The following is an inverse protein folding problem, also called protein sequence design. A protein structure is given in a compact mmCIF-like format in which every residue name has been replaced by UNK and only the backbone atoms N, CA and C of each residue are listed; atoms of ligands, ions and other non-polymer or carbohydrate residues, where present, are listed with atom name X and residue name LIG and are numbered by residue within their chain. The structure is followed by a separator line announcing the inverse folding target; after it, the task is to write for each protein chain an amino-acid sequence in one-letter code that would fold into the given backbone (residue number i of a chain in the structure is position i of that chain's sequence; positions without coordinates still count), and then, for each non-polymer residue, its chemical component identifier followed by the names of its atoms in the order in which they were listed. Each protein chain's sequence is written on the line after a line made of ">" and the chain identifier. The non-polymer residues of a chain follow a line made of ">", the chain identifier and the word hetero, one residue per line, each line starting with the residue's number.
data_IF_439873765620
#
_entry.id   IF_439873765620
#
_cell.length_a   1.000
_cell.length_b   1.000
_cell.length_c   1.000
_cell.angle_alpha   90.00
_cell.angle_beta   90.00
_cell.angle_gamma   90.00
#
_symmetry.space_group_name_H-M   'P 1'
#
loop_
_entity.id
_entity.type
_entity.pdbx_description
1 polymer ?
#
# COMPACT_ATOMS: atom_id res chain seq x y z
N UNK A 1 -7.67 -18.63 52.05
CA UNK A 1 -8.45 -18.97 50.77
C UNK A 1 -8.36 -18.25 49.56
N UNK A 2 -7.12 -17.86 49.06
CA UNK A 2 -7.33 -17.08 47.92
C UNK A 2 -7.40 -18.17 46.66
N UNK A 3 -8.62 -17.49 46.05
CA UNK A 3 -9.29 -18.44 44.65
C UNK A 3 -8.79 -17.77 44.04
N UNK A 4 -8.09 -17.81 42.89
CA UNK A 4 -7.33 -17.42 41.64
C UNK A 4 -8.25 -16.68 40.67
N UNK A 5 -7.77 -15.49 40.46
CA UNK A 5 -7.68 -14.34 39.51
C UNK A 5 -7.20 -14.76 37.96
N UNK A 6 -6.97 -15.45 37.56
CA UNK A 6 -6.17 -15.82 36.67
C UNK A 6 -6.55 -16.26 35.50
N UNK A 7 -8.15 -16.55 35.71
CA UNK A 7 -9.02 -17.17 34.62
C UNK A 7 -9.58 -15.87 34.05
N UNK A 8 -10.24 -14.75 34.78
CA UNK A 8 -10.36 -13.84 34.16
C UNK A 8 -9.78 -12.95 33.15
N UNK A 9 -8.85 -13.06 33.46
CA UNK A 9 -7.85 -12.44 32.16
C UNK A 9 -7.76 -12.58 30.83
N UNK A 10 -7.88 -14.08 30.72
CA UNK A 10 -7.32 -14.98 29.44
C UNK A 10 -9.45 -14.52 28.67
N UNK A 11 -9.81 -15.18 29.49
CA UNK A 11 -11.40 -14.58 28.42
C UNK A 11 -11.89 -13.59 28.14
N UNK A 12 -11.65 -12.52 29.29
CA UNK A 12 -11.47 -10.62 29.06
C UNK A 12 -10.25 -10.21 27.58
N UNK A 13 -9.29 -10.68 27.67
CA UNK A 13 -8.43 -10.66 26.37
C UNK A 13 -8.84 -11.41 25.10
N UNK A 14 -9.36 -12.46 25.20
CA UNK A 14 -10.04 -13.64 23.81
C UNK A 14 -11.56 -12.75 23.19
N UNK A 15 -12.43 -11.92 24.49
CA UNK A 15 -13.54 -11.30 24.35
C UNK A 15 -13.00 -9.70 23.56
N UNK A 16 -11.63 -9.22 23.64
CA UNK A 16 -11.57 -7.33 23.19
C UNK A 16 -10.84 -7.66 21.79
N UNK A 17 -9.81 -9.61 21.67
CA UNK A 17 -9.56 -9.44 20.26
C UNK A 17 -10.97 -10.01 19.64
N UNK A 18 -11.62 -10.43 19.99
CA UNK A 18 -13.12 -11.42 19.01
C UNK A 18 -13.89 -9.79 18.42
N UNK A 19 -14.28 -9.28 19.09
CA UNK A 19 -14.62 -7.65 19.45
C UNK A 19 -13.96 -6.46 17.99
N UNK A 20 -12.47 -6.59 18.13
CA UNK A 20 -11.91 -5.84 17.25
C UNK A 20 -11.56 -6.74 15.52
N UNK A 21 -11.42 -8.17 15.64
CA UNK A 21 -11.89 -8.74 14.40
C UNK A 21 -13.36 -8.65 13.67
N UNK A 22 -14.13 -8.59 14.79
CA UNK A 22 -16.09 -8.65 13.95
C UNK A 22 -15.86 -6.85 13.53
N UNK A 23 -15.37 -5.96 14.64
CA UNK A 23 -15.80 -4.50 13.83
C UNK A 23 -14.67 -4.44 12.42
N UNK A 24 -13.53 -4.90 12.29
CA UNK A 24 -12.80 -5.09 11.35
C UNK A 24 -13.66 -5.58 9.81
N UNK A 25 -14.02 -7.04 10.28
CA UNK A 25 -14.91 -7.60 9.31
C UNK A 25 -16.37 -6.90 8.49
N UNK A 26 -16.62 -6.07 10.05
CA UNK A 26 -17.79 -5.32 9.18
C UNK A 26 -17.68 -3.92 9.05
N UNK A 27 -16.33 -3.49 9.40
CA UNK A 27 -16.30 -2.46 8.14
C UNK A 27 -15.28 -2.30 7.16
N UNK A 28 -15.14 -3.71 6.41
CA UNK A 28 -14.58 -4.42 5.44
C UNK A 28 -15.84 -5.31 4.69
N UNK A 29 -16.82 -5.02 5.32
CA UNK A 29 -18.39 -5.78 4.35
C UNK A 29 -18.56 -4.33 3.97
N UNK A 30 -19.20 -3.24 5.15
CA UNK A 30 -19.43 -1.85 4.45
C UNK A 30 -18.80 -1.33 3.29
N UNK A 31 -17.37 -1.51 3.25
CA UNK A 31 -16.46 -1.04 2.19
C UNK A 31 -16.82 -1.88 1.10
N UNK A 32 -17.03 -2.99 0.73
CA UNK A 32 -17.61 -3.77 -0.09
C UNK A 32 -18.37 -3.18 -0.41
N UNK A 33 -19.76 -3.20 0.69
CA UNK A 33 -21.40 -2.90 0.01
C UNK A 33 -21.01 -1.63 -0.99
N UNK A 34 -19.95 -0.57 -0.40
CA UNK A 34 -20.02 0.84 -1.22
C UNK A 34 -19.42 0.76 -2.94
N UNK A 35 -18.58 -0.39 -2.91
CA UNK A 35 -17.94 -0.79 -4.29
C UNK A 35 -19.33 -1.34 -4.88
N UNK A 36 -20.48 -1.53 -4.98
CA UNK A 36 -21.57 -1.73 -5.62
C UNK A 36 -22.51 -0.72 -5.91
N UNK A 37 -22.63 0.47 -5.31
CA UNK A 37 -23.31 1.59 -5.41
C UNK A 37 -22.81 2.75 -6.94
N UNK A 38 -23.73 2.32 -7.54
CA UNK A 38 -23.08 3.21 -8.95
C UNK A 38 -23.21 4.66 -8.24
N UNK A 39 -22.40 5.92 -9.64
CA UNK A 39 -22.49 6.95 -9.69
C UNK A 39 -24.24 7.00 -9.93
N UNK A 40 -24.37 8.20 -9.51
CA UNK A 40 -25.76 9.20 -10.18
C UNK A 40 -25.22 9.72 -11.75
N UNK A 41 -26.39 9.37 -12.71
CA UNK A 41 -26.21 10.03 -13.91
C UNK A 41 -25.51 8.87 -14.99
N UNK A 42 -25.00 7.80 -14.79
CA UNK A 42 -24.10 6.87 -15.29
C UNK A 42 -25.59 5.42 -15.70
N UNK A 43 -25.28 5.74 -17.42
CA UNK A 43 -25.72 4.12 -18.01
C UNK A 43 -25.14 2.85 -17.71
N UNK A 44 -25.15 2.09 -16.77
CA UNK A 44 -24.87 1.01 -16.44
C UNK A 44 -24.08 -0.30 -17.90
N UNK A 45 -25.00 -0.18 -18.90
CA UNK A 45 -25.17 -1.11 -19.75
C UNK A 45 -24.03 -0.56 -20.38
N UNK A 46 -23.81 1.16 -21.15
CA UNK A 46 -22.96 2.00 -22.06
C UNK A 46 -21.74 1.01 -21.45
N UNK A 47 -21.22 1.60 -19.68
CA UNK A 47 -20.29 1.60 -19.22
C UNK A 47 -19.55 0.36 -19.18
N UNK A 48 -20.35 -0.56 -19.27
CA UNK A 48 -19.77 -2.37 -19.34
C UNK A 48 -19.26 -2.49 -20.79
N UNK A 49 -20.17 -1.99 -21.71
CA UNK A 49 -19.41 -2.23 -23.38
C UNK A 49 -17.97 -1.37 -23.20
N UNK A 50 -17.94 -0.17 -22.72
CA UNK A 50 -16.69 0.88 -22.86
C UNK A 50 -15.50 -0.01 -21.87
N UNK A 51 -15.63 -0.54 -20.81
CA UNK A 51 -15.17 -1.07 -19.74
C UNK A 51 -14.48 -2.53 -20.69
N UNK A 52 -14.98 -3.84 -21.37
CA UNK A 52 -15.09 -4.53 -22.07
C UNK A 52 -13.95 -4.19 -23.01
N UNK A 53 -13.97 -3.23 -23.93
CA UNK A 53 -12.96 -3.09 -24.95
C UNK A 53 -11.44 -2.35 -24.21
N UNK A 54 -11.72 -1.42 -22.96
CA UNK A 54 -10.56 -0.70 -22.47
C UNK A 54 -9.66 -1.54 -21.05
N UNK A 55 -9.80 -3.43 -20.81
CA UNK A 55 -9.69 -3.93 -19.96
C UNK A 55 -7.68 -4.22 -20.07
N UNK A 56 -6.97 -4.15 -21.12
CA UNK A 56 -5.33 -4.26 -21.18
C UNK A 56 -4.84 -2.85 -21.03
N UNK A 57 -5.55 -1.54 -20.05
CA UNK A 57 -4.79 -0.46 -19.61
C UNK A 57 -4.29 -0.21 -18.07
N UNK A 58 -4.09 0.68 -17.75
CA UNK A 58 -3.77 0.82 -16.69
C UNK A 58 -5.58 1.19 -16.04
N UNK A 59 -6.75 1.96 -16.25
CA UNK A 59 -8.14 1.71 -15.76
C UNK A 59 -7.92 0.01 -15.48
N UNK A 60 -7.69 -1.29 -15.69
CA UNK A 60 -7.51 -2.38 -15.17
C UNK A 60 -6.82 -2.51 -14.32
N UNK A 61 -5.47 -1.87 -13.64
CA UNK A 61 -4.83 -1.56 -12.12
C UNK A 61 -5.96 -0.67 -11.07
N UNK A 62 -6.03 0.39 -11.88
CA UNK A 62 -7.03 0.91 -10.69
C UNK A 62 -8.37 0.16 -10.10
N UNK A 63 -8.81 -0.75 -11.51
CA UNK A 63 -9.67 -1.52 -10.87
C UNK A 63 -9.36 -2.91 -9.89
N UNK A 64 -8.35 -3.04 -9.84
CA UNK A 64 -7.61 -4.35 -8.83
C UNK A 64 -7.87 -3.39 -7.90
N UNK A 65 -7.31 -2.25 -7.35
CA UNK A 65 -6.81 -1.49 -6.36
C UNK A 65 -8.15 -0.91 -5.58
N UNK A 66 -9.36 -0.86 -6.51
CA UNK A 66 -10.58 -0.58 -6.04
C UNK A 66 -11.78 -1.49 -5.61
N UNK A 67 -10.97 -2.44 -5.70
CA UNK A 67 -11.92 -3.85 -5.80
C UNK A 67 -13.00 -4.15 -6.82
N UNK A 68 -12.63 -3.51 -7.96
CA UNK A 68 -13.37 -3.60 -9.08
C UNK A 68 -14.74 -2.33 -9.19
N UNK A 69 -14.80 -1.50 -8.27
CA UNK A 69 -14.91 -0.18 -8.14
C UNK A 69 -15.31 0.75 -9.18
N UNK A 70 -14.19 0.48 -10.09
CA UNK A 70 -13.89 1.17 -11.26
C UNK A 70 -14.83 0.72 -12.49
N UNK A 71 -14.81 -0.75 -12.78
CA UNK A 71 -15.55 -1.11 -13.55
C UNK A 71 -17.15 -1.08 -13.62
N UNK A 72 -17.59 -0.51 -12.26
CA UNK A 72 -18.97 -0.30 -11.92
C UNK A 72 -19.71 1.15 -11.82
N UNK A 73 -18.16 2.18 -12.01
CA UNK A 73 -18.18 3.15 -11.10
C UNK A 73 -18.88 3.46 -10.42
N UNK A 74 -18.41 3.05 -8.50
CA UNK A 74 -18.94 2.93 -7.54
C UNK A 74 -18.57 4.13 -7.02
N UNK A 75 -19.29 4.55 -5.98
CA UNK A 75 -19.12 6.00 -5.14
C UNK A 75 -17.49 5.61 -4.94
N UNK A 76 -16.81 4.85 -4.59
CA UNK A 76 -15.45 4.44 -4.36
C UNK A 76 -14.71 4.22 -5.08
N UNK A 77 -15.32 4.54 -6.65
CA UNK A 77 -14.42 4.25 -8.01
C UNK A 77 -12.55 4.62 -8.00
N UNK A 78 -12.33 6.04 -7.17
CA UNK A 78 -11.31 6.14 -6.62
C UNK A 78 -10.50 5.73 -5.73
N UNK A 79 -11.47 5.15 -4.73
CA UNK A 79 -10.80 3.73 -3.83
C UNK A 79 -9.88 4.87 -3.04
N UNK A 80 -8.57 4.95 -2.15
CA UNK A 80 -7.57 4.79 -1.35
C UNK A 80 -6.55 5.62 -2.47
N UNK A 81 -6.57 5.32 -3.73
CA UNK A 81 -5.36 5.74 -4.17
C UNK A 81 -5.05 7.66 -3.78
N UNK A 82 -5.83 8.59 -3.80
CA UNK A 82 -5.74 10.00 -3.67
C UNK A 82 -4.90 9.95 -2.13
N UNK A 83 -5.68 9.20 -1.20
CA UNK A 83 -4.89 9.25 0.11
C UNK A 83 -3.26 9.09 -0.07
N UNK A 84 -2.96 7.08 -0.68
CA UNK A 84 -2.05 7.62 -0.76
C UNK A 84 -0.74 8.18 -1.25
N UNK A 85 -1.48 8.65 -2.71
CA UNK A 85 -0.32 9.98 -3.27
C UNK A 85 -0.10 11.03 -2.25
N UNK A 86 -1.62 11.44 -1.76
CA UNK A 86 -1.22 12.70 -0.39
C UNK A 86 -0.02 11.88 1.18
N UNK A 87 -0.10 11.25 0.85
CA UNK A 87 0.41 10.35 2.03
C UNK A 87 2.25 10.81 2.11
N UNK A 88 2.07 9.89 0.80
CA UNK A 88 3.53 10.25 -0.21
C UNK A 88 4.36 11.33 -0.38
N UNK A 89 3.26 12.21 -0.89
CA UNK A 89 3.99 13.85 -0.70
C UNK A 89 4.06 14.37 0.64
N UNK A 90 3.36 14.02 1.42
CA UNK A 90 3.58 14.54 2.76
C UNK A 90 5.02 13.97 3.22
N UNK A 91 5.31 12.28 2.81
CA UNK A 91 6.08 11.90 3.40
C UNK A 91 7.73 12.72 2.91
N UNK A 92 7.48 12.69 1.96
CA UNK A 92 8.45 13.10 0.59
C UNK A 92 9.08 14.42 1.69
N UNK A 93 7.77 15.60 1.80
CA UNK A 93 8.09 16.55 2.69
C UNK A 93 8.83 16.46 4.33
N UNK A 94 8.46 15.63 4.46
CA UNK A 94 8.98 15.76 5.98
C UNK A 94 10.59 15.08 6.12
N UNK A 95 11.06 14.12 4.52
CA UNK A 95 12.16 14.12 4.31
C UNK A 95 13.04 15.16 4.24
N UNK A 96 12.56 16.37 3.33
CA UNK A 96 13.18 17.64 2.81
C UNK A 96 13.23 18.54 3.41
N UNK A 97 11.87 18.92 3.91
CA UNK A 97 11.43 20.25 4.72
C UNK A 97 12.15 19.91 6.17
N UNK A 98 12.77 21.01 6.52
CA UNK A 98 13.25 21.21 7.98
C UNK A 98 11.67 21.88 8.63
N UNK A 99 10.74 22.09 8.10
CA UNK A 99 9.38 22.50 8.77
C UNK A 99 9.05 21.19 9.13
N UNK A 100 8.17 20.50 8.35
CA UNK A 100 7.91 19.31 8.40
C UNK A 100 8.64 18.20 9.27
N UNK A 101 10.43 18.07 9.11
CA UNK A 101 10.77 17.21 9.48
C UNK A 101 10.86 17.84 11.58
N UNK A 102 10.80 18.93 11.55
CA UNK A 102 10.57 19.51 13.15
C UNK A 102 9.06 19.06 13.34
N UNK A 103 8.32 19.24 12.84
CA UNK A 103 6.93 18.47 13.04
C UNK A 103 6.82 17.41 13.46
N UNK A 104 7.41 16.34 12.84
CA UNK A 104 7.49 14.99 13.45
C UNK A 104 8.39 14.65 14.52
N UNK A 105 8.97 15.48 14.89
CA UNK A 105 10.06 15.90 16.20
C UNK A 105 9.42 15.66 17.57
N UNK A 106 8.09 16.51 17.51
CA UNK A 106 7.32 17.34 18.20
C UNK A 106 6.41 15.96 18.64
N UNK A 107 6.59 14.33 18.27
CA UNK A 107 6.15 13.83 18.71
C UNK A 107 4.28 13.54 18.73
N UNK A 108 3.45 13.31 19.19
CA UNK A 108 2.02 13.03 18.80
C UNK A 108 1.33 14.13 18.79
N UNK A 109 1.92 15.30 18.73
CA UNK A 109 1.08 16.88 17.95
C UNK A 109 1.47 16.73 16.61
N UNK A 110 2.51 16.66 16.57
CA UNK A 110 3.21 16.68 15.22
C UNK A 110 2.76 15.30 14.12
N UNK A 111 2.75 14.63 14.75
CA UNK A 111 2.11 13.56 14.09
C UNK A 111 0.09 13.72 13.61
N UNK A 112 -0.53 14.28 14.84
CA UNK A 112 -1.71 15.28 14.52
C UNK A 112 -1.84 15.41 13.31
N UNK A 113 -0.83 16.87 13.15
CA UNK A 113 -0.54 17.84 12.24
C UNK A 113 -0.54 17.62 11.02
N UNK A 114 0.75 16.19 10.53
CA UNK A 114 0.76 15.77 9.53
C UNK A 114 -0.13 15.11 9.13
N UNK A 115 -0.86 14.46 9.75
CA UNK A 115 -2.25 13.48 9.43
C UNK A 115 -3.20 14.57 8.88
N UNK A 116 -3.58 15.21 9.46
CA UNK A 116 -4.30 16.43 8.88
C UNK A 116 -4.00 17.20 7.58
N UNK A 117 -2.72 17.46 7.06
CA UNK A 117 -2.19 17.79 5.95
C UNK A 117 -2.56 16.72 5.06
N UNK A 118 -2.01 15.56 5.44
CA UNK A 118 -2.05 14.28 4.45
C UNK A 118 -3.71 14.39 3.92
N UNK A 119 -4.82 14.58 5.02
CA UNK A 119 -6.37 14.64 4.76
C UNK A 119 -6.41 15.93 3.66
N UNK A 120 -5.78 16.80 4.09
CA UNK A 120 -6.56 18.23 3.27
C UNK A 120 -5.55 17.82 1.58
N UNK A 121 -4.60 17.50 1.61
CA UNK A 121 -3.81 17.23 0.08
C UNK A 121 -5.02 15.64 -0.46
N UNK A 122 -5.58 15.07 0.25
CA UNK A 122 -6.60 14.00 -0.07
C UNK A 122 -7.57 14.22 -0.63
N UNK A 123 -8.07 15.38 -0.10
CA UNK A 123 -9.56 15.87 -0.76
C UNK A 123 -8.68 16.50 -1.89
N UNK A 124 -7.71 17.56 -1.77
CA UNK A 124 -7.63 18.30 -3.24
C UNK A 124 -7.02 17.32 -4.05
N UNK A 125 -6.21 16.29 -3.96
CA UNK A 125 -6.37 15.51 -4.89
C UNK A 125 -7.22 14.63 -5.61
N UNK A 126 -8.33 14.10 -4.45
CA UNK A 126 -9.71 13.41 -5.25
C UNK A 126 -10.34 14.49 -5.55
N UNK A 127 -10.35 16.25 -5.76
CA UNK A 127 -11.20 17.10 -6.28
C UNK A 127 -10.44 16.76 -7.71
N UNK A 128 -9.23 16.94 -7.84
CA UNK A 128 -8.53 17.43 -9.36
C UNK A 128 -8.89 15.83 -10.20
N UNK A 129 -8.78 14.39 -9.55
CA UNK A 129 -9.13 13.37 -9.80
C UNK A 129 -10.39 13.14 -10.42
N UNK A 130 -11.11 13.18 -9.29
CA UNK A 130 -12.69 13.42 -9.72
C UNK A 130 -13.08 13.91 -10.86
N UNK A 131 -12.36 15.25 -11.11
CA UNK A 131 -13.00 16.16 -12.35
C UNK A 131 -12.20 15.33 -13.24
N UNK A 132 -11.00 14.92 -13.80
CA UNK A 132 -10.57 14.47 -14.62
C UNK A 132 -11.22 13.06 -15.09
N UNK A 133 -12.17 12.15 -14.20
CA UNK A 133 -12.79 11.17 -14.53
C UNK A 133 -13.92 11.66 -15.15
N UNK A 134 -14.81 12.44 -14.39
CA UNK A 134 -16.28 13.59 -15.05
C UNK A 134 -15.74 13.70 -16.32
N UNK A 135 -14.96 14.75 -16.58
CA UNK A 135 -14.62 14.75 -17.70
C UNK A 135 -14.49 13.72 -18.79
N UNK A 136 -13.75 12.81 -18.49
CA UNK A 136 -13.12 11.68 -19.02
C UNK A 136 -14.40 10.86 -19.80
N UNK A 137 -15.69 10.43 -18.25
CA UNK A 137 -16.46 9.79 -18.87
C UNK A 137 -17.97 10.68 -19.83
N UNK A 138 -18.07 12.12 -20.04
CA UNK A 138 -18.48 12.71 -20.45
C UNK A 138 -17.69 12.90 -22.25
N UNK A 139 -16.55 12.66 -22.30
CA UNK A 139 -16.23 12.58 -23.69
C UNK A 139 -16.26 11.33 -24.25
N UNK A 140 -16.74 10.49 -23.33
CA UNK A 140 -17.11 9.13 -23.91
C UNK A 140 -18.13 8.89 -24.87
N UNK A 141 -19.30 9.96 -24.22
CA UNK A 141 -20.39 10.04 -25.09
C UNK A 141 -21.70 9.29 -25.38
N UNK A 142 -21.06 8.17 -24.61
CA UNK A 142 -22.10 6.86 -24.63
C UNK A 142 -22.63 6.54 -22.91
N UNK A 143 -21.84 7.13 -22.15
CA UNK A 143 -22.00 6.53 -20.60
C UNK A 143 -23.03 7.30 -19.93
N UNK A 144 -22.58 8.87 -19.61
CA UNK A 144 -23.58 10.27 -19.63
C UNK A 144 -24.59 9.92 -20.06
N UNK A 145 -25.38 10.19 -19.22
CA UNK A 145 -27.54 10.23 -19.46
C UNK A 145 -27.39 11.48 -19.97
N UNK A 146 -27.09 12.75 -18.95
CA UNK A 146 -27.27 14.27 -19.02
C UNK A 146 -25.93 14.65 -18.85
N UNK A 147 -25.08 14.80 -19.78
CA UNK A 147 -24.22 15.74 -20.02
C UNK A 147 -23.71 16.92 -19.80
N UNK A 148 -23.14 17.47 -18.86
CA UNK A 148 -22.83 18.96 -18.58
C UNK A 148 -22.93 19.39 -16.59
N UNK A 149 -22.62 20.52 -16.66
CA UNK A 149 -21.94 21.02 -15.74
C UNK A 149 -22.63 20.67 -14.23
N UNK A 150 -23.57 19.70 -14.08
CA UNK A 150 -24.42 19.66 -12.88
C UNK A 150 -23.72 18.22 -12.80
N UNK A 151 -23.61 17.31 -14.09
CA UNK A 151 -23.15 15.53 -14.27
C UNK A 151 -21.77 15.52 -13.70
N UNK A 152 -20.31 16.74 -13.89
CA UNK A 152 -19.49 16.74 -13.64
C UNK A 152 -19.51 17.04 -11.76
N UNK A 153 -20.40 18.31 -11.49
CA UNK A 153 -20.25 18.67 -10.04
C UNK A 153 -20.92 17.69 -9.25
N UNK A 154 -22.08 16.54 -9.52
CA UNK A 154 -22.44 16.03 -8.75
C UNK A 154 -21.60 14.73 -8.80
N UNK A 155 -20.36 14.30 -9.65
CA UNK A 155 -19.72 13.10 -10.02
C UNK A 155 -18.55 13.24 -8.90
N UNK A 156 -18.12 14.50 -8.62
CA UNK A 156 -16.62 14.91 -8.14
C UNK A 156 -17.07 15.42 -6.72
N UNK A 157 -18.11 15.98 -6.42
CA UNK A 157 -18.71 15.69 -4.79
C UNK A 157 -18.76 14.11 -4.65
N UNK A 158 -19.46 13.46 -5.53
CA UNK A 158 -19.54 11.94 -4.77
C UNK A 158 -18.16 10.78 -4.42
N UNK A 159 -17.35 11.64 -5.38
CA UNK A 159 -16.36 10.76 -5.64
C UNK A 159 -15.49 11.16 -4.29
N UNK A 160 -15.33 12.43 -4.33
CA UNK A 160 -14.28 13.51 -3.29
C UNK A 160 -15.07 12.54 -1.65
N UNK A 161 -16.47 12.57 -1.30
CA UNK A 161 -17.03 11.91 -0.27
C UNK A 161 -17.13 10.97 -0.02
N UNK A 162 -16.68 9.65 -1.33
CA UNK A 162 -16.62 8.48 -1.28
C UNK A 162 -15.24 8.61 -0.60
N UNK A 163 -14.21 9.01 -0.99
CA UNK A 163 -12.45 8.90 -0.77
C UNK A 163 -12.48 9.23 0.87
N UNK A 164 -13.35 10.49 1.08
CA UNK A 164 -13.39 10.63 2.97
C UNK A 164 -13.57 10.06 3.60
N UNK A 165 -15.05 9.04 2.96
CA UNK A 165 -15.82 8.29 3.75
C UNK A 165 -14.96 6.79 3.94
N UNK A 166 -14.26 6.41 3.17
CA UNK A 166 -12.71 5.27 2.68
C UNK A 166 -11.89 5.78 3.79
N UNK A 167 -11.23 6.80 3.97
CA UNK A 167 -10.25 6.97 4.33
C UNK A 167 -10.70 7.26 5.68
N UNK A 168 -11.68 7.47 6.21
CA UNK A 168 -12.57 7.20 7.82
C UNK A 168 -12.37 6.28 8.50
N UNK A 169 -13.16 5.25 7.57
CA UNK A 169 -12.57 3.73 7.54
C UNK A 169 -11.93 2.94 7.56
N UNK A 170 -11.05 3.37 7.18
CA UNK A 170 -9.32 2.76 7.14
C UNK A 170 -9.03 3.64 8.55
N UNK A 171 -9.08 4.58 9.29
CA UNK A 171 -8.95 5.25 10.50
C UNK A 171 -9.12 4.60 11.79
N UNK A 172 -10.83 4.20 11.29
CA UNK A 172 -11.59 3.46 12.23
C UNK A 172 -11.03 2.11 12.86
N UNK A 173 -10.88 1.51 11.27
CA UNK A 173 -10.09 0.09 11.47
C UNK A 173 -8.71 0.28 11.86
N UNK A 174 -7.46 1.36 12.30
CA UNK A 174 -6.52 1.38 12.57
C UNK A 174 -6.73 1.55 14.38
N UNK A 175 -7.58 2.10 14.66
CA UNK A 175 -7.98 2.92 16.08
C UNK A 175 -8.86 1.79 16.85
N UNK A 176 -9.93 1.20 16.20
CA UNK A 176 -10.57 -0.11 17.61
C UNK A 176 -10.45 -1.41 16.60
N UNK A 177 -9.96 -1.24 15.22
CA UNK A 177 -9.84 -2.84 14.76
C UNK A 177 -8.22 -3.57 14.89
N UNK A 178 -8.05 -3.50 13.94
CA UNK A 178 -6.60 -5.24 13.90
C UNK A 178 -6.21 -4.34 12.43
N UNK A 179 -4.80 -3.87 13.17
CA UNK A 179 -3.81 -3.48 12.36
C UNK A 179 -3.97 -2.30 12.11
N UNK A 180 -3.19 -2.16 10.10
CA UNK A 180 -3.20 -1.13 9.24
C UNK A 180 -4.49 -1.15 8.87
N UNK A 181 -5.44 0.01 8.85
CA UNK A 181 -7.09 -0.07 8.41
C UNK A 181 -6.83 0.22 6.66
N UNK A 182 -5.78 0.83 6.17
CA UNK A 182 -6.00 0.92 5.08
C UNK A 182 -5.61 0.39 3.83
N UNK A 183 -4.49 0.03 4.61
CA UNK A 183 -3.53 -1.31 3.80
C UNK A 183 -4.76 -2.83 4.22
N UNK A 184 -5.49 -2.98 4.76
CA UNK A 184 -6.47 -4.22 5.06
C UNK A 184 -8.00 -3.89 4.30
N UNK A 185 -8.46 -2.25 3.65
CA UNK A 185 -9.25 -1.89 2.50
C UNK A 185 -8.52 -2.46 1.32
N UNK A 186 -7.32 -2.05 1.02
CA UNK A 186 -6.52 -2.30 -0.35
C UNK A 186 -6.48 -4.23 -0.43
N UNK A 187 -6.13 -4.59 0.66
CA UNK A 187 -6.43 -6.18 0.98
C UNK A 187 -7.42 -6.43 0.51
N UNK A 188 -8.28 -6.22 0.96
CA UNK A 188 -10.34 -6.57 1.09
C UNK A 188 -10.08 -6.20 -0.45
N UNK A 189 -9.85 -5.67 -1.30
CA UNK A 189 -10.25 -5.05 -2.81
C UNK A 189 -10.05 -6.11 -3.60
N UNK A 190 -7.86 -6.64 -3.66
CA UNK A 190 -7.47 -7.59 -4.19
C UNK A 190 -8.15 -8.92 -3.75
N UNK A 191 -8.32 -8.82 -2.69
CA UNK A 191 -8.74 -10.46 -2.47
C UNK A 191 -10.65 -10.75 -3.10
N UNK A 192 -11.08 -9.99 -2.73
CA UNK A 192 -12.57 -9.76 -3.62
C UNK A 192 -12.45 -9.95 -5.14
N UNK A 193 -11.47 -9.75 -5.82
CA UNK A 193 -11.21 -10.31 -7.11
C UNK A 193 -11.11 -11.59 -7.37
N UNK A 194 -10.37 -12.42 -6.12
CA UNK A 194 -9.48 -13.62 -6.25
C UNK A 194 -10.62 -14.97 -7.08
N UNK A 195 -11.92 -14.77 -6.57
CA UNK A 195 -12.33 -16.31 -6.86
C UNK A 195 -13.46 -16.12 -8.41
N UNK A 196 -12.93 -14.65 -8.55
CA UNK A 196 -13.74 -14.27 -10.30
C UNK A 196 -12.24 -14.69 -11.12
N UNK A 197 -11.31 -14.32 -10.96
CA UNK A 197 -10.11 -14.62 -11.59
C UNK A 197 -9.77 -16.04 -11.45
N UNK A 198 -10.18 -16.71 -10.55
CA UNK A 198 -10.09 -18.49 -10.89
C UNK A 198 -11.38 -18.86 -11.48
N UNK A 199 -12.33 -18.79 -11.39
CA UNK A 199 -13.51 -19.27 -12.15
C UNK A 199 -13.18 -18.52 -13.68
N UNK A 200 -12.50 -17.56 -14.07
CA UNK A 200 -12.58 -17.35 -15.25
C UNK A 200 -10.93 -18.20 -16.11
N UNK A 201 -10.15 -18.30 -15.06
CA UNK A 201 -8.67 -19.31 -15.34
C UNK A 201 -9.48 -20.89 -15.50
N UNK A 202 -10.39 -21.32 -14.85
CA UNK A 202 -10.86 -22.55 -15.32
C UNK A 202 -11.77 -22.78 -16.32
N UNK A 203 -12.65 -21.41 -16.45
CA UNK A 203 -13.54 -21.77 -17.78
C UNK A 203 -13.01 -21.41 -19.14
N UNK A 204 -11.57 -20.59 -19.12
CA UNK A 204 -10.95 -20.48 -20.59
C UNK A 204 -10.07 -22.49 -19.95
N UNK A 205 -9.82 -23.31 -18.83
CA UNK A 205 -9.30 -24.27 -19.05
C UNK A 205 -10.72 -25.31 -19.85
N UNK A 206 -12.00 -25.15 -19.72
CA UNK A 206 -12.92 -26.05 -20.17
C UNK A 206 -13.21 -25.86 -21.58
N UNK A 207 -12.94 -24.59 -21.95
CA UNK A 207 -12.80 -23.76 -23.48
C UNK A 207 -11.80 -24.49 -24.37
N UNK A 208 -10.80 -24.80 -23.41
CA UNK A 208 -9.92 -25.32 -24.33
C UNK A 208 -8.73 -23.96 -24.82
N UNK A 209 -9.12 -23.16 -24.29
CA UNK A 209 -7.98 -22.02 -24.47
C UNK A 209 -6.69 -22.04 -23.94
N UNK A 210 -6.58 -22.15 -23.21
CA UNK A 210 -5.58 -22.85 -21.82
C UNK A 210 -5.51 -24.43 -21.66
N UNK A 211 -4.20 -25.29 -22.38
CA UNK A 211 -4.27 -26.54 -22.00
C UNK A 211 -4.18 -26.72 -20.22
N UNK A 212 -4.49 -27.68 -19.99
CA UNK A 212 -4.53 -28.69 -18.67
C UNK A 212 -3.01 -28.09 -17.84
N UNK A 213 -1.92 -28.57 -18.58
CA UNK A 213 -0.63 -28.15 -18.42
C UNK A 213 -0.25 -26.75 -17.48
N UNK A 214 -0.67 -25.80 -18.59
CA UNK A 214 -0.46 -24.12 -18.46
C UNK A 214 -1.09 -23.74 -16.68
N UNK A 215 -2.36 -24.24 -16.65
CA UNK A 215 -2.88 -24.07 -15.76
C UNK A 215 -2.28 -24.77 -14.53
N UNK A 216 -2.35 -25.40 -14.57
CA UNK A 216 -1.32 -26.49 -13.48
C UNK A 216 -0.01 -25.63 -13.19
N UNK A 217 0.63 -25.41 -14.49
CA UNK A 217 2.01 -24.30 -14.08
C UNK A 217 1.37 -22.75 -13.38
N UNK A 218 0.66 -22.38 -13.71
CA UNK A 218 0.32 -21.08 -12.90
C UNK A 218 -0.11 -21.29 -11.35
N UNK A 219 -0.71 -22.69 -11.16
CA UNK A 219 -1.28 -22.59 -9.59
C UNK A 219 0.33 -23.35 -9.15
N UNK A 220 1.30 -23.97 -9.22
CA UNK A 220 2.56 -24.13 -9.05
C UNK A 220 3.19 -22.87 -8.60
N UNK A 221 3.35 -22.08 -10.04
CA UNK A 221 3.97 -21.07 -9.44
C UNK A 221 3.49 -19.34 -8.41
N UNK A 222 2.10 -20.00 -8.41
CA UNK A 222 1.85 -19.27 -7.69
C UNK A 222 1.96 -19.94 -6.35
N UNK A 223 1.52 -20.43 -6.03
CA UNK A 223 1.53 -21.16 -4.76
C UNK A 223 3.79 -20.95 -4.13
N UNK A 224 4.49 -21.41 -5.50
CA UNK A 224 5.77 -20.98 -4.82
C UNK A 224 6.43 -19.50 -5.01
N UNK A 225 5.62 -18.74 -5.46
CA UNK A 225 6.17 -17.35 -5.26
C UNK A 225 5.46 -16.74 -3.67
N UNK A 226 3.85 -17.44 -3.45
CA UNK A 226 3.75 -17.17 -2.33
C UNK A 226 4.47 -17.54 -0.91
N UNK A 227 4.72 -19.09 -1.41
CA UNK A 227 6.04 -18.97 -0.28
C UNK A 227 7.68 -18.71 -0.23
N UNK A 228 7.83 -17.94 -1.35
CA UNK A 228 8.65 -17.12 -1.25
C UNK A 228 8.92 -16.04 -0.56
N UNK A 229 7.63 -15.63 -0.88
CA UNK A 229 7.41 -13.97 -0.09
C UNK A 229 7.28 -14.14 1.34
N UNK A 230 6.64 -15.28 1.67
CA UNK A 230 6.40 -15.67 3.31
C UNK A 230 7.89 -15.77 3.60
N UNK A 231 9.06 -16.81 3.07
CA UNK A 231 10.06 -16.77 3.50
C UNK A 231 11.12 -15.79 3.56
N UNK A 232 11.25 -14.59 2.72
CA UNK A 232 11.65 -13.19 2.80
C UNK A 232 10.98 -12.63 4.05
N UNK A 233 9.73 -12.57 4.16
CA UNK A 233 9.16 -11.70 5.05
C UNK A 233 9.42 -11.81 5.89
N UNK A 234 9.78 -13.36 6.97
CA UNK A 234 9.97 -13.62 7.99
C UNK A 234 11.48 -13.54 8.24
N UNK A 235 12.25 -13.64 7.48
CA UNK A 235 13.94 -13.39 7.39
C UNK A 235 14.24 -12.39 8.32
N UNK A 236 14.63 -12.37 9.34
CA UNK A 236 15.42 -11.31 10.53
C UNK A 236 16.93 -11.26 11.00
N UNK A 237 17.29 -10.45 10.38
CA UNK A 237 18.74 -9.97 10.86
C UNK A 237 18.64 -10.15 12.66
N UNK A 238 19.43 -11.06 13.63
CA UNK A 238 19.78 -10.46 14.73
C UNK A 238 20.65 -10.34 14.73
N UNK A 239 20.57 -8.38 15.78
CA UNK A 239 22.10 -8.18 16.08
C UNK A 239 22.39 -8.42 17.56
N UNK A 240 23.60 -8.99 18.11
CA UNK A 240 23.33 -9.41 19.13
C UNK A 240 24.07 -8.16 20.11
N UNK A 241 23.18 -7.84 21.19
CA UNK A 241 23.22 -6.81 22.26
C UNK A 241 23.43 -7.21 23.91
N UNK A 242 24.21 -7.03 24.10
CA UNK A 242 24.62 -7.21 25.93
C UNK A 242 24.73 -6.36 26.60
N UNK A 243 23.91 -6.53 27.75
CA UNK A 243 24.20 -5.51 29.21
C UNK A 243 24.70 -5.55 30.04
N UNK A 244 26.06 -4.81 30.27
CA UNK A 244 26.07 -5.35 31.87
C UNK A 244 25.76 -5.52 32.83
N UNK A 245 26.57 -6.72 33.67
CA UNK A 245 25.81 -6.91 34.91
C UNK A 245 25.92 -5.74 36.10
N UNK A 246 25.11 -5.06 36.55
CA UNK A 246 25.13 -3.95 37.78
C UNK A 246 25.06 -4.86 38.86
N UNK A 247 25.96 -4.65 39.73
CA UNK A 247 26.20 -5.42 41.40
C UNK A 247 25.45 -3.80 42.02
N UNK A 248 24.24 -4.36 43.02
CA UNK A 248 23.79 -3.66 43.96
C UNK A 248 23.64 -4.55 45.63
N UNK A 249 24.70 -3.84 45.76
CA UNK A 249 25.19 -4.86 47.08
C UNK A 249 25.55 -6.09 46.59
N UNK A 250 24.48 -7.41 47.30
CA UNK A 250 24.86 -8.95 47.65
C UNK A 250 24.87 -9.60 46.34
N UNK A 251 23.14 -8.91 45.64
CA UNK A 251 22.74 -9.30 44.21
C UNK A 251 23.47 -8.86 42.77
N UNK A 252 23.37 -9.67 42.23
CA UNK A 252 23.86 -9.39 40.78
C UNK A 252 22.52 -9.34 39.74
N UNK A 253 22.62 -7.93 39.01
CA UNK A 253 21.21 -7.74 38.51
C UNK A 253 21.73 -7.83 37.34
N UNK A 254 21.45 -7.82 36.09
CA UNK A 254 21.60 -7.90 34.60
C UNK A 254 22.49 -8.83 33.84
N UNK A 255 23.01 -8.69 33.02
CA UNK A 255 23.98 -9.58 32.11
C UNK A 255 22.72 -10.55 30.92
N UNK A 256 21.84 -10.29 31.36
CA UNK A 256 21.25 -10.74 30.16
C UNK A 256 21.55 -10.35 28.52
N UNK A 257 22.24 -11.17 27.37
CA UNK A 257 22.39 -10.86 26.29
C UNK A 257 20.55 -10.82 25.63
N UNK A 258 20.36 -9.69 24.90
CA UNK A 258 19.03 -9.50 24.08
C UNK A 258 20.17 -9.61 22.67
N UNK A 259 18.69 -9.81 21.27
CA UNK A 259 19.09 -9.35 20.47
C UNK A 259 18.08 -8.60 19.61
N UNK A 260 18.68 -7.44 18.80
CA UNK A 260 18.21 -6.73 18.21
C UNK A 260 17.57 -7.20 16.75
N UNK A 261 16.10 -7.60 16.53
CA UNK A 261 15.94 -7.80 15.41
C UNK A 261 15.78 -6.82 14.30
N UNK A 262 16.58 -7.09 12.97
CA UNK A 262 16.42 -6.14 11.62
C UNK A 262 15.66 -6.85 10.84
N UNK A 263 14.37 -6.56 10.31
CA UNK A 263 13.68 -6.81 9.03
C UNK A 263 14.74 -7.53 8.27
N UNK A 264 14.64 -8.10 6.73
CA UNK A 264 15.51 -8.33 5.24
C UNK A 264 14.86 -6.81 4.69
N UNK A 265 13.16 -6.96 4.92
CA UNK A 265 12.22 -6.00 4.37
C UNK A 265 11.72 -5.32 4.94
N UNK A 266 12.84 -3.97 5.62
CA UNK A 266 12.10 -2.94 6.61
C UNK A 266 11.09 -2.28 6.15
N UNK A 267 10.90 -1.62 5.15
CA UNK A 267 9.92 -0.86 3.69
C UNK A 267 8.98 -1.63 4.04
N UNK A 268 8.69 -3.08 3.63
CA UNK A 268 7.57 -3.51 3.45
C UNK A 268 7.16 -3.78 1.94
N UNK A 269 5.70 -3.41 1.73
CA UNK A 269 5.47 -3.20 0.33
C UNK A 269 5.08 -1.76 -0.22
N UNK A 270 5.09 -0.81 1.07
CA UNK A 270 4.97 0.32 0.73
C UNK A 270 5.84 1.37 -0.71
N UNK A 271 7.05 0.61 -0.74
CA UNK A 271 7.58 1.51 -1.78
C UNK A 271 7.11 0.94 -2.96
N UNK A 272 6.51 -0.01 -3.42
CA UNK A 272 5.60 -0.73 -4.75
C UNK A 272 4.43 -0.35 -4.70
N UNK A 273 3.95 0.23 -4.08
CA UNK A 273 2.93 1.16 -3.73
C UNK A 273 2.91 2.27 -4.17
N UNK A 274 4.28 2.89 -3.42
CA UNK A 274 4.13 4.80 -4.24
C UNK A 274 4.98 4.77 -5.15
N UNK A 275 5.58 3.87 -5.55
CA UNK A 275 6.50 3.49 -7.21
C UNK A 275 5.19 3.53 -8.23
N UNK A 276 3.88 2.40 -7.85
CA UNK A 276 3.04 2.24 -8.94
C UNK A 276 2.01 3.75 -9.03
N UNK A 277 1.59 4.40 -7.94
CA UNK A 277 1.33 5.13 -7.79
C UNK A 277 1.56 6.92 -8.52
N UNK A 278 2.76 6.90 -8.16
CA UNK A 278 3.65 7.60 -9.19
C UNK A 278 3.66 7.33 -10.60
N UNK A 279 3.54 6.70 -11.00
CA UNK A 279 3.68 5.96 -12.33
C UNK A 279 2.61 6.22 -12.97
N UNK A 280 1.15 6.11 -12.37
CA UNK A 280 -0.13 6.97 -12.66
C UNK A 280 -0.40 8.24 -12.84
N UNK A 281 0.11 9.16 -11.84
CA UNK A 281 0.12 10.32 -11.75
C UNK A 281 0.51 10.84 -13.04
N UNK A 282 1.57 11.19 -13.90
CA UNK A 282 1.34 11.26 -15.61
C UNK A 282 -0.11 10.62 -16.41
N UNK A 283 -0.51 9.28 -16.38
CA UNK A 283 -1.48 9.13 -17.03
C UNK A 283 -3.00 9.72 -16.44
N UNK A 284 -3.09 9.66 -15.35
CA UNK A 284 -4.32 10.20 -14.69
C UNK A 284 -4.64 11.96 -14.98
N UNK A 285 -3.40 12.68 -15.23
CA UNK A 285 -3.21 14.09 -16.21
C UNK A 285 -3.61 13.98 -17.46
N UNK A 286 -2.70 13.06 -18.10
CA UNK A 286 -3.42 13.03 -19.51
C UNK A 286 -4.39 12.87 -20.30
N UNK A 287 -5.94 12.21 -19.07
CA UNK A 287 -7.06 12.12 -19.19
C UNK A 287 -7.98 13.58 -19.01
N UNK A 288 -7.41 14.85 -18.55
CA UNK A 288 -7.91 15.73 -18.46
C UNK A 288 -7.93 16.95 -19.04
N UNK A 289 -8.22 16.43 -20.47
CA UNK A 289 -8.39 17.06 -21.19
C UNK A 289 -7.04 17.55 -22.85
N UNK A 290 -6.20 17.28 -22.15
CA UNK A 290 -4.51 17.22 -22.87
C UNK A 290 -4.69 16.23 -23.77
N UNK A 291 -5.44 15.45 -24.15
CA UNK A 291 -5.81 14.37 -25.32
C UNK A 291 -5.36 14.92 -26.51
N UNK A 292 -5.36 16.00 -26.99
CA UNK A 292 -5.21 16.53 -28.14
C UNK A 292 -3.76 16.76 -28.57
N UNK A 293 -2.93 16.46 -27.72
CA UNK A 293 -1.51 16.70 -28.66
C UNK A 293 -0.98 15.59 -28.27
N UNK A 294 -0.51 15.21 -29.60
CA UNK A 294 0.76 14.03 -30.30
C UNK A 294 1.61 13.78 -28.69
N UNK A 295 1.83 14.44 -28.77
CA UNK A 295 3.48 14.56 -27.65
C UNK A 295 2.86 13.77 -25.95
N UNK A 296 1.17 13.91 -25.80
CA UNK A 296 0.84 13.45 -24.64
C UNK A 296 0.19 11.77 -25.11
N UNK A 297 -0.15 11.79 -26.56
CA UNK A 297 -0.60 10.49 -26.36
C UNK A 297 1.06 9.84 -26.55
N UNK A 298 1.83 9.64 -27.13
CA UNK A 298 3.32 9.58 -26.96
C UNK A 298 3.51 9.02 -25.59
N UNK A 299 3.69 9.75 -24.93
CA UNK A 299 3.90 9.68 -23.34
C UNK A 299 3.34 8.62 -22.64
N UNK A 300 2.19 8.71 -22.69
CA UNK A 300 1.05 8.09 -22.42
C UNK A 300 1.17 6.41 -23.23
N UNK A 301 1.41 6.18 -24.47
CA UNK A 301 1.88 5.31 -24.62
C UNK A 301 3.27 4.27 -24.58
N UNK A 302 3.91 5.20 -24.21
CA UNK A 302 5.42 5.07 -23.34
C UNK A 302 5.15 4.83 -21.86
N UNK A 303 4.53 5.24 -21.46
CA UNK A 303 4.17 4.52 -19.58
C UNK A 303 3.33 3.08 -20.07
N UNK A 304 2.62 2.52 -20.78
CA UNK A 304 1.76 1.92 -20.67
C UNK A 304 2.24 0.34 -19.83
N UNK A 305 1.63 -0.76 -19.56
CA UNK A 305 1.72 -2.01 -19.19
C UNK A 305 2.62 -2.67 -19.51
N UNK A 306 3.53 -3.49 -19.86
CA UNK A 306 4.08 -4.59 -20.12
C UNK A 306 5.65 -3.82 -21.47
N UNK A 307 5.27 -2.16 -21.08
CA UNK A 307 6.82 -1.92 -21.85
C UNK A 307 7.89 -1.90 -21.45
N UNK A 308 9.02 -1.83 -22.34
CA UNK A 308 10.23 -2.38 -20.98
C UNK A 308 10.73 -0.68 -20.27
N UNK A 309 10.05 0.14 -21.39
CA UNK A 309 10.41 1.57 -20.07
C UNK A 309 9.50 1.82 -19.12
N UNK A 310 8.61 1.09 -18.67
CA UNK A 310 7.47 1.09 -17.99
C UNK A 310 8.38 0.28 -16.45
N UNK A 311 8.59 -1.29 -17.21
CA UNK A 311 9.65 -1.88 -16.02
C UNK A 311 10.53 -1.45 -15.54
N UNK A 312 11.50 -0.66 -16.35
CA UNK A 312 12.51 0.27 -15.62
C UNK A 312 12.25 0.96 -15.21
N UNK A 313 10.85 2.03 -15.52
CA UNK A 313 10.92 3.32 -14.65
C UNK A 313 10.32 2.36 -12.69
N UNK A 314 9.65 1.80 -12.92
CA UNK A 314 8.68 0.74 -11.88
C UNK A 314 9.93 0.36 -10.89
N UNK A 315 11.19 -0.34 -11.32
CA UNK A 315 12.04 -0.99 -10.88
C UNK A 315 12.98 -0.27 -10.26
N UNK A 316 13.78 0.83 -10.62
CA UNK A 316 14.20 2.10 -10.29
C UNK A 316 13.29 2.63 -9.05
N UNK A 317 12.14 3.03 -9.27
CA UNK A 317 11.13 3.90 -8.35
C UNK A 317 10.94 2.64 -6.96
N UNK A 318 10.74 1.26 -7.56
CA UNK A 318 11.10 0.69 -6.31
C UNK A 318 11.93 0.55 -5.37
N UNK A 319 13.36 0.90 -5.84
CA UNK A 319 14.41 0.56 -5.21
C UNK A 319 14.73 2.11 -4.79
N UNK A 320 14.40 3.19 -5.28
CA UNK A 320 14.63 4.06 -4.77
C UNK A 320 13.84 4.48 -3.56
N UNK A 321 12.52 4.42 -3.45
CA UNK A 321 11.20 4.13 -2.57
C UNK A 321 11.82 3.39 -1.24
N UNK A 322 12.36 2.24 -1.70
CA UNK A 322 13.00 0.93 -0.29
C UNK A 322 14.07 1.91 0.21
N UNK A 323 14.95 2.54 0.44
CA UNK A 323 15.69 3.10 0.73
C UNK A 323 15.35 4.63 1.20
N UNK A 324 14.86 5.41 0.42
CA UNK A 324 13.89 6.22 1.11
C UNK A 324 13.09 6.09 2.41
N UNK A 325 12.15 5.38 1.97
CA UNK A 325 11.58 4.60 3.33
C UNK A 325 12.06 4.39 4.56
N UNK A 326 12.88 3.27 4.05
CA UNK A 326 13.63 2.89 4.95
C UNK A 326 14.70 3.70 6.01
N UNK A 327 15.41 5.27 5.11
CA UNK A 327 15.61 6.11 6.46
C UNK A 327 14.98 6.53 6.70
N UNK A 328 13.29 6.74 6.41
CA UNK A 328 12.88 7.78 7.65
C UNK A 328 12.35 6.50 8.22
N UNK A 329 11.97 5.74 8.51
CA UNK A 329 11.46 5.08 9.80
C UNK A 329 12.24 4.30 10.35
N UNK A 330 13.39 4.36 10.28
CA UNK A 330 14.32 3.73 11.08
C UNK A 330 15.39 4.71 11.05
N UNK A 331 15.68 5.26 12.27
CA UNK A 331 17.13 6.22 12.57
C UNK A 331 18.03 5.34 13.49
N UNK A 332 19.19 4.90 12.36
CA UNK A 332 20.07 4.43 13.30
C UNK A 332 20.37 5.26 14.26
N UNK A 333 20.90 6.78 14.38
CA UNK A 333 21.55 7.44 15.19
C UNK A 333 21.20 7.44 16.67
N UNK A 334 19.21 7.97 16.76
CA UNK A 334 18.35 7.14 17.88
C UNK A 334 18.63 6.15 18.50
N UNK A 335 18.43 4.94 17.61
CA UNK A 335 18.20 3.51 18.16
C UNK A 335 20.06 3.53 19.18
N UNK A 336 21.11 3.86 18.33
CA UNK A 336 22.27 3.68 19.05
C UNK A 336 22.45 4.27 20.25
N UNK A 337 21.64 5.40 20.60
CA UNK A 337 22.16 6.76 21.39
C UNK A 337 20.87 5.85 22.64
N UNK A 338 19.64 5.13 21.76
CA UNK A 338 18.71 4.65 22.78
C UNK A 338 19.23 3.35 23.61
N UNK A 339 19.95 2.60 22.78
CA UNK A 339 21.07 1.56 23.35
C UNK A 339 21.92 1.87 24.24
N UNK A 340 22.69 3.20 24.38
CA UNK A 340 23.70 3.74 25.12
C UNK A 340 23.17 4.01 26.56
N UNK A 341 21.91 4.65 26.46
CA UNK A 341 21.39 5.33 27.33
C UNK A 341 20.46 3.87 28.48
N UNK A 342 20.51 2.72 27.76
CA UNK A 342 20.07 1.38 28.57
C UNK A 342 21.26 0.65 29.11
N UNK A 343 22.57 0.90 28.51
CA UNK A 343 23.54 1.01 28.86
C UNK A 343 23.83 -0.82 27.89
N UNK A 344 23.19 -0.44 27.11
CA UNK A 344 23.30 -2.21 25.86
C UNK A 344 24.73 -1.45 24.98
N UNK A 345 25.43 -2.86 24.62
CA UNK A 345 26.41 -1.89 23.54
C UNK A 345 26.38 -3.50 22.87
N UNK A 346 26.79 -3.40 21.30
CA UNK A 346 27.40 -4.60 20.48
C UNK A 346 29.02 -5.32 20.55
N UNK A 347 28.85 -6.50 20.71
CA UNK A 347 29.93 -6.71 21.40
C UNK A 347 30.98 -6.55 20.16
N UNK A 348 32.27 -5.71 20.60
CA UNK A 348 33.47 -5.49 19.71
C UNK A 348 33.06 -3.86 18.83
N UNK A 349 32.41 -3.42 19.69
CA UNK A 349 31.82 -1.75 18.44
C UNK A 349 31.83 -1.17 19.97
N UNK A 350 32.22 -0.17 19.72
CA UNK A 350 31.91 1.44 20.84
C UNK A 350 30.32 1.90 20.74
N UNK A 351 29.93 2.50 21.74
CA UNK A 351 28.78 2.38 22.23
C UNK A 351 28.42 4.27 21.60
N UNK A 352 28.09 4.41 20.91
CA UNK A 352 27.30 5.87 20.52
C UNK A 352 27.36 5.97 18.91
N UNK A 353 28.47 7.01 18.22
CA UNK A 353 28.55 6.94 16.88
C UNK A 353 28.71 5.95 16.15
N UNK A 354 29.71 4.99 16.51
CA UNK A 354 30.28 3.65 15.97
C UNK A 354 28.77 2.68 15.37
N UNK A 355 28.56 2.34 16.78
CA UNK A 355 27.33 1.97 16.73
C UNK A 355 26.22 1.73 15.73
N UNK A 356 25.74 3.44 15.75
CA UNK A 356 24.77 3.77 14.84
C UNK A 356 25.76 3.75 13.19
N UNK A 357 26.41 3.95 12.96
CA UNK A 357 27.29 3.77 11.19
C UNK A 357 27.10 2.18 11.04
N UNK A 358 27.39 1.62 12.65
CA UNK A 358 27.43 -0.03 11.78
C UNK A 358 25.89 -1.05 11.69
N UNK A 359 25.34 -0.06 12.45
CA UNK A 359 23.95 -0.77 12.35
C UNK A 359 23.22 0.26 10.67
N UNK A 360 23.80 1.11 10.58
CA UNK A 360 23.48 1.81 9.31
C UNK A 360 23.97 1.37 8.09
N UNK A 361 25.12 0.88 8.46
CA UNK A 361 25.88 -0.45 6.86
C UNK A 361 24.94 -1.78 6.88
N UNK A 362 24.54 -2.14 7.84
CA UNK A 362 23.90 -3.38 8.12
C UNK A 362 22.43 -3.01 7.86
N UNK A 363 21.57 -2.17 7.67
CA UNK A 363 20.37 -1.11 7.24
C UNK A 363 21.14 -1.15 5.22
N UNK A 364 21.38 -0.79 5.13
CA UNK A 364 21.73 -0.13 3.79
C UNK A 364 21.74 -1.91 2.91
N UNK A 365 22.65 -2.60 3.54
CA UNK A 365 22.86 -4.31 2.90
C UNK A 365 21.45 -5.08 2.77
N UNK A 366 20.62 -5.01 4.06
CA UNK A 366 19.53 -5.03 3.98
C UNK A 366 18.36 -4.95 3.46
N UNK A 367 18.20 -3.81 3.12
CA UNK A 367 17.52 -2.89 2.23
C UNK A 367 17.35 -2.72 0.65
N UNK A 368 19.06 -3.03 0.35
CA UNK A 368 19.09 -3.38 -1.06
C UNK A 368 19.28 -4.92 -1.60
N UNK A 369 19.36 -6.06 -0.16
CA UNK A 369 18.64 -7.42 -0.91
C UNK A 369 17.03 -7.17 -1.04
N UNK A 370 16.17 -6.90 0.18
CA UNK A 370 14.83 -6.48 0.24
C UNK A 370 14.52 -5.50 -1.07
N UNK A 371 15.03 -4.31 -1.72
CA UNK A 371 14.21 -4.04 -2.41
C UNK A 371 14.73 -4.69 -4.01
N UNK A 372 15.77 -5.46 -4.09
CA UNK A 372 15.81 -6.18 -4.90
C UNK A 372 15.17 -7.43 -5.39
N UNK A 373 14.87 -7.87 -4.00
CA UNK A 373 13.93 -9.00 -3.95
C UNK A 373 12.60 -8.58 -4.27
N UNK A 374 12.04 -7.25 -3.58
CA UNK A 374 10.37 -6.76 -4.13
C UNK A 374 10.05 -6.25 -5.74
N UNK A 375 11.41 -5.50 -6.29
CA UNK A 375 11.40 -5.76 -7.49
C UNK A 375 11.16 -6.55 -8.24
N UNK A 376 12.07 -7.82 -7.89
CA UNK A 376 12.01 -8.78 -8.76
C UNK A 376 10.44 -9.67 -8.28
N UNK A 377 9.64 -9.48 -7.48
CA UNK A 377 8.73 -10.09 -7.10
C UNK A 377 7.15 -9.15 -8.04
N UNK A 378 7.34 -7.60 -7.92
CA UNK A 378 6.69 -6.82 -8.61
C UNK A 378 7.04 -6.78 -10.19
N UNK A 379 8.14 -7.09 -11.03
CA UNK A 379 8.12 -7.27 -11.96
C UNK A 379 7.80 -8.32 -12.73
N UNK A 380 7.46 -9.28 -12.09
CA UNK A 380 7.56 -10.69 -12.51
C UNK A 380 6.12 -10.65 -12.99
N UNK A 381 4.90 -10.55 -12.33
CA UNK A 381 3.64 -10.02 -13.16
C UNK A 381 3.33 -9.06 -14.59
N UNK A 382 4.40 -8.46 -14.54
CA UNK A 382 4.43 -7.54 -15.48
C UNK A 382 5.24 -8.52 -16.64
N UNK A 383 6.03 -8.88 -15.90
CA UNK A 383 6.71 -9.46 -17.16
C UNK A 383 5.88 -10.53 -17.66
N UNK A 384 4.87 -11.37 -16.85
CA UNK A 384 4.28 -12.74 -17.59
C UNK A 384 3.17 -12.12 -18.84
N UNK A 385 2.19 -10.85 -17.74
CA UNK A 385 1.55 -9.90 -19.07
C UNK A 385 2.20 -9.09 -20.57
N UNK A 386 3.23 -9.33 -20.13
CA UNK A 386 4.12 -8.58 -21.64
C UNK A 386 4.36 -9.83 -22.52
N UNK A 387 4.78 -11.11 -21.82
CA UNK A 387 5.03 -12.37 -22.83
C UNK A 387 3.79 -13.30 -23.61
N UNK A 388 2.71 -13.26 -22.24
CA UNK A 388 1.16 -14.12 -22.29
C UNK A 388 0.42 -13.24 -22.42
N UNK A 389 -0.39 -12.47 -23.21
CA UNK A 389 -1.56 -11.48 -23.33
C UNK A 389 -3.11 -12.43 -22.84
N UNK A 390 -2.99 -12.68 -21.69
CA UNK A 390 -4.04 -13.58 -21.21
C UNK A 390 -5.20 -12.63 -20.21
#
# INVERSE_FOLDING_TARGET
>A
MAIDNTDSGFFSKSNDLRNRILFTVLILSIYRLGTYVPLPGIDAESLKTLMQSNQRGLLGMFNIFSGGAVKRMAIFALGIMPYISSSIIIQLLTGVSETFKNLKNQGEIGRKKITQYTRYGTVLLATVQGYGVSVGLENSGIVVTDPGAYFKLTTVITLVAGTIFLMWLGEQITQRGIGNGISLIIFSGIVAEIPRALATTFELGRTGALSATIILSIFTLLILTVAFIVFIERAIRKILINYPKRQMGTKIYGGESSHLPLKINTAGVIPAIFASALLLLPITFSNFGFSNSEIFMSISAMFSQGRPLYMLLYASGIIFFSFFYTSIVFNPKETAENLRKHGGYVPGIRPGERTAFFIEDILVKLTTIGALYLTLVCLMPEFLISKYPI
#
